data_IF_247614745886
#
_entry.id   IF_247614745886
#
_cell.length_a   1.000
_cell.length_b   1.000
_cell.length_c   1.000
_cell.angle_alpha   90.00
_cell.angle_beta   90.00
_cell.angle_gamma   90.00
#
_symmetry.space_group_name_H-M   'P 1'
#
loop_
_entity.id
_entity.type
_entity.pdbx_description
1 polymer ?
#
# COMPACT_ATOMS: atom_id res chain seq x y z
N UNK A 1 21.46 22.50 20.13
CA UNK A 1 20.48 23.45 19.49
C UNK A 1 19.66 22.63 18.47
N UNK A 2 18.35 22.78 18.10
CA UNK A 2 17.80 22.27 17.32
C UNK A 2 18.34 22.85 16.06
N UNK A 3 18.18 21.97 14.97
CA UNK A 3 18.69 21.94 13.95
C UNK A 3 17.87 21.80 12.31
N UNK A 4 16.41 20.93 12.72
CA UNK A 4 15.89 20.88 11.95
C UNK A 4 14.33 20.25 12.15
N UNK A 5 13.45 20.33 11.32
CA UNK A 5 11.95 20.08 11.84
C UNK A 5 11.54 18.98 11.05
N UNK A 6 10.56 17.89 11.86
CA UNK A 6 9.80 16.69 10.87
C UNK A 6 8.35 16.80 11.69
N UNK A 7 7.57 16.69 10.90
CA UNK A 7 6.39 16.31 10.44
C UNK A 7 6.13 14.71 9.71
N UNK A 8 5.78 13.41 10.22
CA UNK A 8 4.74 12.72 9.67
C UNK A 8 3.21 12.27 9.58
N UNK A 9 2.67 12.63 8.87
CA UNK A 9 1.15 11.93 8.94
C UNK A 9 0.73 11.22 8.01
N UNK A 10 0.55 9.62 8.18
CA UNK A 10 -0.10 8.97 7.25
C UNK A 10 -1.14 8.90 6.45
N UNK A 11 -2.53 9.20 7.47
CA UNK A 11 -3.80 9.25 6.78
C UNK A 11 -4.08 10.72 6.11
N UNK A 12 -3.96 12.12 6.85
CA UNK A 12 -4.60 13.08 5.61
C UNK A 12 -3.60 13.71 4.15
N UNK A 13 -3.96 12.55 3.27
CA UNK A 13 -2.93 12.26 2.32
C UNK A 13 -3.60 13.29 1.20
N UNK A 14 -4.30 14.49 1.18
CA UNK A 14 -5.17 15.59 0.49
C UNK A 14 -4.37 16.80 -0.08
N UNK A 15 -3.88 17.52 -0.43
CA UNK A 15 -3.21 18.91 -0.95
C UNK A 15 -4.09 19.68 0.11
N UNK A 16 -4.77 20.01 0.51
CA UNK A 16 -5.22 21.20 1.70
C UNK A 16 -4.34 20.44 2.97
N UNK A 17 -4.69 19.10 3.16
CA UNK A 17 -3.83 18.59 4.96
C UNK A 17 -2.14 18.97 4.50
N UNK A 18 -1.71 18.61 3.20
CA UNK A 18 -0.50 18.79 2.89
C UNK A 18 -0.12 20.89 2.56
N UNK A 19 -1.21 21.38 2.76
CA UNK A 19 -0.73 22.94 2.33
C UNK A 19 -0.44 23.07 4.17
N UNK A 20 -1.48 22.82 5.01
CA UNK A 20 -1.56 23.03 5.90
C UNK A 20 -0.01 22.21 6.91
N UNK A 21 0.26 21.64 6.75
CA UNK A 21 1.57 20.64 6.95
C UNK A 21 2.63 21.36 6.93
N UNK A 22 2.93 21.91 5.75
CA UNK A 22 4.18 22.75 5.38
C UNK A 22 3.86 24.23 6.14
N UNK A 23 2.79 24.33 6.23
CA UNK A 23 2.26 25.95 6.54
C UNK A 23 2.97 26.11 8.64
N UNK A 24 2.63 24.88 8.82
CA UNK A 24 2.63 25.03 10.33
C UNK A 24 4.59 24.28 10.49
N UNK A 25 5.23 23.65 9.77
CA UNK A 25 6.29 23.58 10.11
C UNK A 25 7.10 25.09 9.81
N UNK A 26 6.76 25.77 8.98
CA UNK A 26 7.10 27.33 8.77
C UNK A 26 7.09 27.83 9.87
N UNK A 27 6.12 28.00 10.01
CA UNK A 27 5.35 28.52 11.42
C UNK A 27 6.26 28.00 12.78
N UNK A 28 6.41 26.55 12.76
CA UNK A 28 6.80 26.37 14.27
C UNK A 28 8.77 26.96 13.95
N UNK A 29 9.38 26.77 12.81
CA UNK A 29 10.28 27.45 12.52
C UNK A 29 10.50 28.67 12.70
N UNK A 30 9.95 29.17 12.09
CA UNK A 30 9.69 30.96 12.02
C UNK A 30 9.60 31.16 14.15
N UNK A 31 8.85 30.67 14.56
CA UNK A 31 8.27 31.14 16.27
C UNK A 31 9.48 30.90 16.85
N UNK A 32 10.04 29.50 16.98
CA UNK A 32 10.76 28.86 18.03
C UNK A 32 12.13 28.14 17.26
N UNK A 33 12.64 28.35 16.48
CA UNK A 33 14.00 28.60 16.01
C UNK A 33 14.82 29.46 16.03
N UNK A 34 15.97 29.94 16.43
CA UNK A 34 16.63 31.44 16.79
C UNK A 34 17.45 31.65 15.34
N UNK A 35 17.49 30.31 14.06
CA UNK A 35 17.80 30.89 13.11
C UNK A 35 16.88 29.58 11.79
N UNK A 36 17.13 29.98 10.69
CA UNK A 36 16.59 29.18 9.87
C UNK A 36 17.32 27.42 10.13
N UNK A 37 16.40 26.31 9.77
CA UNK A 37 16.46 24.96 10.42
C UNK A 37 17.67 24.82 8.67
N UNK A 38 18.32 23.45 9.39
CA UNK A 38 19.19 22.90 8.15
C UNK A 38 18.40 22.43 7.23
N UNK A 39 17.45 22.03 7.73
CA UNK A 39 16.24 20.77 6.95
C UNK A 39 15.03 21.06 7.73
N UNK A 40 14.18 20.81 6.55
CA UNK A 40 12.46 20.07 7.30
C UNK A 40 12.65 19.38 6.25
N UNK A 41 11.59 17.89 7.14
CA UNK A 41 11.51 16.98 6.93
C UNK A 41 9.85 16.68 6.88
N UNK A 42 9.17 16.59 6.03
CA UNK A 42 7.67 16.95 5.76
C UNK A 42 7.60 14.97 5.90
N UNK A 43 7.69 13.94 6.05
CA UNK A 43 7.72 12.45 6.03
C UNK A 43 6.83 12.60 4.72
N UNK A 44 5.82 11.68 5.28
CA UNK A 44 4.84 10.73 3.75
C UNK A 44 3.89 11.16 4.23
N UNK A 45 2.66 10.25 3.75
CA UNK A 45 1.36 10.07 3.60
C UNK A 45 1.00 10.92 2.18
N UNK A 46 2.18 10.72 1.05
CA UNK A 46 1.25 10.63 -0.23
C UNK A 46 0.55 10.01 -0.73
N UNK A 47 -0.03 10.22 -1.67
CA UNK A 47 -0.69 8.55 -3.16
C UNK A 47 0.36 8.62 -3.59
N UNK A 48 0.55 7.46 -4.07
CA UNK A 48 1.38 6.85 -5.18
C UNK A 48 0.60 6.48 -6.23
N UNK A 49 1.23 6.18 -7.75
CA UNK A 49 0.22 5.69 -8.81
C UNK A 49 0.26 4.47 -8.59
N UNK A 50 -1.33 3.89 -8.64
CA UNK A 50 -1.93 2.68 -8.13
C UNK A 50 -2.76 2.21 -9.85
N UNK A 51 -3.16 1.28 -9.39
CA UNK A 51 -4.25 1.19 -10.65
C UNK A 51 -5.96 1.70 -10.59
N UNK A 52 -6.74 2.18 -11.55
CA UNK A 52 -7.77 3.07 -11.55
C UNK A 52 -8.89 2.63 -10.73
N UNK A 53 -8.87 1.20 -10.51
CA UNK A 53 -9.72 0.62 -9.54
C UNK A 53 -9.80 0.48 -8.01
N UNK A 54 -8.30 0.80 -7.73
CA UNK A 54 -7.90 1.29 -6.48
C UNK A 54 -8.37 2.90 -6.28
N UNK A 55 -7.85 3.64 -7.39
CA UNK A 55 -7.65 5.11 -7.41
C UNK A 55 -9.55 5.67 -7.10
N UNK A 56 -9.89 4.95 -7.75
CA UNK A 56 -11.69 5.80 -7.78
C UNK A 56 -12.12 5.28 -6.47
N UNK A 57 -11.37 4.45 -5.27
CA UNK A 57 -12.10 4.30 -4.13
C UNK A 57 -11.73 5.70 -3.05
N UNK A 58 -10.49 6.58 -3.39
CA UNK A 58 -10.47 7.69 -2.99
C UNK A 58 -11.27 8.78 -3.76
N UNK A 59 -11.51 10.05 -2.59
CA UNK A 59 -12.43 11.02 -3.10
C UNK A 59 -11.65 12.09 -4.28
N UNK A 60 -10.34 11.84 -3.84
CA UNK A 60 -9.05 12.83 -5.17
C UNK A 60 -7.47 12.18 -4.23
N UNK A 61 -7.07 11.81 -5.55
CA UNK A 61 -5.32 11.16 -5.12
C UNK A 61 -4.60 12.26 -5.88
N UNK A 62 -4.52 13.49 -5.35
CA UNK A 62 -2.86 14.24 -6.00
C UNK A 62 -2.05 13.51 -6.57
N UNK A 63 -1.01 14.26 -7.54
CA UNK A 63 -0.31 13.89 -8.29
C UNK A 63 1.08 14.35 -7.72
N UNK A 64 1.96 13.66 -7.98
CA UNK A 64 3.31 14.18 -7.13
C UNK A 64 3.65 15.75 -7.81
N UNK A 65 3.51 16.11 -8.88
CA UNK A 65 3.34 17.26 -9.13
C UNK A 65 2.81 18.45 -7.99
N UNK A 66 1.24 18.00 -7.77
CA UNK A 66 0.63 18.33 -6.69
C UNK A 66 1.09 18.79 -5.58
N UNK A 67 1.68 17.65 -5.24
CA UNK A 67 2.79 17.95 -3.46
C UNK A 67 4.17 18.36 -3.80
N UNK A 68 4.53 18.92 -5.14
CA UNK A 68 5.60 19.72 -5.22
C UNK A 68 5.60 20.70 -5.09
N UNK A 69 4.35 21.34 -5.94
CA UNK A 69 3.49 22.51 -6.17
C UNK A 69 3.44 23.11 -4.52
N UNK A 70 2.95 22.32 -3.67
CA UNK A 70 2.53 22.64 -2.75
C UNK A 70 3.64 23.01 -1.64
N UNK A 71 4.18 21.62 -1.49
CA UNK A 71 5.49 21.68 -0.36
C UNK A 71 6.80 22.32 -0.86
N UNK A 72 7.26 21.88 -1.62
CA UNK A 72 8.47 23.06 -2.34
C UNK A 72 8.25 24.20 -2.62
N UNK A 73 6.82 24.54 -3.96
CA UNK A 73 6.43 25.84 -4.01
C UNK A 73 6.41 26.63 -2.72
N UNK A 74 6.13 26.28 -1.71
CA UNK A 74 5.84 27.11 -0.51
C UNK A 74 6.98 27.14 0.28
N UNK A 75 7.64 26.47 0.42
CA UNK A 75 8.72 26.31 1.00
C UNK A 75 10.05 27.12 -0.18
N UNK A 76 10.18 27.04 -1.04
CA UNK A 76 11.06 27.81 -2.38
C UNK A 76 10.59 29.30 -1.61
N UNK A 77 9.12 29.62 -1.70
CA UNK A 77 8.80 31.22 -1.63
C UNK A 77 8.99 31.69 -0.38
N UNK A 78 9.29 30.62 0.63
CA UNK A 78 8.92 31.41 2.03
C UNK A 78 10.91 31.61 2.31
N UNK A 79 11.44 30.89 1.79
CA UNK A 79 12.87 31.21 1.85
C UNK A 79 13.88 31.95 0.91
N UNK A 80 12.86 32.43 -0.13
CA UNK A 80 13.56 33.04 -1.51
C UNK A 80 14.84 34.29 -1.12
N UNK A 81 14.60 34.98 0.13
CA UNK A 81 15.37 35.89 0.09
C UNK A 81 16.85 35.13 1.24
N UNK A 82 16.54 34.07 1.60
CA UNK A 82 17.44 33.40 2.51
C UNK A 82 18.57 33.08 2.24
N UNK A 83 20.08 33.39 3.12
CA UNK A 83 21.25 33.66 3.04
C UNK A 83 21.67 32.18 2.63
N UNK A 84 20.93 31.11 3.94
CA UNK A 84 20.62 29.38 4.04
C UNK A 84 19.69 29.07 3.87
N UNK A 85 19.62 27.89 2.33
CA UNK A 85 18.27 27.59 2.54
C UNK A 85 18.16 26.48 3.34
N UNK A 86 17.04 25.64 3.69
CA UNK A 86 16.65 24.39 4.21
C UNK A 86 16.55 23.45 3.13
N UNK A 87 17.53 21.92 3.63
CA UNK A 87 17.31 20.86 2.98
C UNK A 87 15.85 20.81 2.90
N UNK A 88 15.09 20.36 1.81
CA UNK A 88 13.95 19.51 1.99
C UNK A 88 13.80 18.05 1.95
N UNK A 89 13.30 17.18 2.94
CA UNK A 89 13.29 16.29 3.21
C UNK A 89 11.62 15.11 3.04
N UNK A 90 11.79 14.38 2.56
CA UNK A 90 10.09 13.59 2.57
C UNK A 90 10.82 11.99 2.73
N UNK A 91 10.17 10.81 3.23
CA UNK A 91 9.74 9.80 3.50
C UNK A 91 8.87 9.14 2.59
N UNK A 92 9.14 9.09 1.65
CA UNK A 92 7.88 8.35 0.55
C UNK A 92 7.89 6.30 1.06
N UNK A 93 7.36 6.00 1.65
CA UNK A 93 7.19 4.62 1.45
C UNK A 93 5.94 3.56 0.42
N UNK A 94 5.18 3.08 0.91
CA UNK A 94 4.10 3.03 -0.12
C UNK A 94 4.23 3.83 -1.15
N UNK A 95 3.94 5.19 -1.28
CA UNK A 95 3.99 5.91 -2.50
C UNK A 95 4.76 5.53 -3.20
N UNK A 96 6.06 4.96 -3.45
CA UNK A 96 6.99 4.26 -4.32
C UNK A 96 6.89 2.98 -4.63
N UNK A 97 6.80 2.29 -3.73
CA UNK A 97 6.51 0.47 -4.17
C UNK A 97 5.38 -0.04 -4.53
N UNK A 98 4.40 0.09 -3.70
CA UNK A 98 3.05 -0.50 -3.49
C UNK A 98 2.39 -0.94 -4.86
N UNK A 99 2.70 -0.41 -6.05
CA UNK A 99 2.27 -0.90 -7.55
C UNK A 99 2.99 -1.96 -8.58
N UNK A 100 4.15 -2.07 -7.80
CA UNK A 100 5.27 -2.62 -8.49
C UNK A 100 5.17 -3.95 -7.70
N UNK A 101 4.22 -4.41 -6.38
CA UNK A 101 4.35 -5.84 -6.27
C UNK A 101 2.71 -6.33 -6.21
N UNK A 102 2.66 -7.13 -6.52
CA UNK A 102 1.70 -8.60 -6.46
C UNK A 102 1.59 -9.71 -5.22
N UNK A 103 0.86 -10.15 -5.18
CA UNK A 103 0.55 -11.47 -4.27
C UNK A 103 -0.29 -12.56 -5.29
N UNK A 104 0.68 -13.56 -5.49
CA UNK A 104 -0.43 -14.58 -6.11
C UNK A 104 -0.52 -15.38 -4.84
N UNK A 105 -1.64 -16.19 -5.35
CA UNK A 105 -2.17 -17.03 -4.17
C UNK A 105 -3.41 -17.58 -4.69
N UNK A 106 -3.23 -18.53 -4.55
CA UNK A 106 -4.06 -20.07 -4.92
C UNK A 106 -5.50 -20.66 -4.14
N UNK A 107 -6.34 -20.51 -4.75
CA UNK A 107 -7.84 -20.78 -4.02
C UNK A 107 -7.83 -22.18 -3.83
N UNK A 108 -7.38 -22.97 -2.20
CA UNK A 108 -7.53 -23.67 -1.91
C UNK A 108 -8.95 -24.17 -1.60
N UNK A 109 -9.94 -23.45 -0.50
CA UNK A 109 -10.81 -24.21 0.09
C UNK A 109 -12.29 -22.88 -0.54
N UNK A 110 -13.33 -23.76 -0.75
CA UNK A 110 -14.21 -23.16 -0.30
C UNK A 110 -15.38 -23.72 0.27
N UNK A 111 -15.91 -22.98 1.00
CA UNK A 111 -17.36 -23.38 1.99
C UNK A 111 -18.22 -22.65 2.08
N UNK A 112 -19.20 -22.79 1.99
CA UNK A 112 -20.68 -22.28 2.36
C UNK A 112 -21.18 -22.42 3.17
N UNK A 113 -21.52 -21.21 3.89
CA UNK A 113 -22.54 -21.21 5.77
C UNK A 113 -23.37 -20.15 5.41
N UNK A 114 -24.31 -20.72 5.39
CA UNK A 114 -25.78 -20.21 5.36
C UNK A 114 -25.58 -19.30 3.47
N UNK A 115 -25.74 -17.98 3.24
CA UNK A 115 -25.62 -17.02 2.47
C UNK A 115 -24.00 -16.32 2.35
N UNK A 116 -23.28 -16.77 3.02
CA UNK A 116 -21.88 -16.57 2.93
C UNK A 116 -21.11 -17.64 2.19
N UNK A 117 -20.15 -17.28 1.23
CA UNK A 117 -19.23 -18.14 0.64
C UNK A 117 -17.86 -17.82 1.70
N UNK A 118 -16.76 -18.55 1.95
CA UNK A 118 -15.81 -18.13 2.19
C UNK A 118 -14.75 -18.86 1.76
N UNK A 119 -13.35 -18.37 0.57
CA UNK A 119 -12.94 -18.83 -0.17
C UNK A 119 -11.49 -18.65 0.70
N UNK A 120 -11.20 -19.91 1.05
CA UNK A 120 -9.37 -19.87 1.44
C UNK A 120 -8.42 -19.75 0.80
N UNK A 121 -7.22 -18.76 0.67
CA UNK A 121 -6.40 -19.28 0.32
C UNK A 121 -4.86 -19.64 0.55
N UNK A 122 -4.05 -19.63 0.26
CA UNK A 122 -2.83 -19.90 0.33
C UNK A 122 -1.42 -18.95 0.88
N UNK A 123 -2.32 -17.71 1.34
CA UNK A 123 -1.50 -16.41 1.79
C UNK A 123 -2.43 -15.53 2.77
N UNK A 124 -2.27 -14.43 3.77
CA UNK A 124 -2.86 -13.99 4.37
C UNK A 124 -2.66 -12.73 3.97
N UNK A 125 -3.76 -11.94 4.71
CA UNK A 125 -3.72 -10.45 4.46
C UNK A 125 -2.47 -9.78 4.76
N UNK A 126 -1.63 -10.29 5.38
CA UNK A 126 -0.20 -10.39 6.23
C UNK A 126 0.41 -9.51 4.93
N UNK A 127 0.17 -10.64 3.92
CA UNK A 127 1.10 -10.43 2.33
C UNK A 127 0.45 -9.31 1.45
N UNK A 128 -0.36 -8.20 1.98
CA UNK A 128 -1.12 -7.42 1.39
C UNK A 128 -0.75 -6.19 1.90
N UNK A 129 0.19 -6.49 3.12
CA UNK A 129 0.09 -4.95 3.99
C UNK A 129 -1.27 -4.42 4.66
N UNK A 130 -1.00 -2.82 4.69
CA UNK A 130 -2.11 -2.63 5.96
C UNK A 130 -3.49 -2.15 4.32
N UNK A 131 -3.04 -1.72 3.67
CA UNK A 131 -4.17 -1.13 2.69
C UNK A 131 -5.19 -2.38 2.49
N UNK A 132 -5.24 -3.65 2.62
CA UNK A 132 -6.71 -4.34 2.76
C UNK A 132 -7.65 -4.05 3.58
N UNK A 133 -7.49 -3.44 4.66
CA UNK A 133 -8.11 -2.96 5.74
C UNK A 133 -8.92 -2.08 5.48
N UNK A 134 -8.46 -1.24 4.51
CA UNK A 134 -9.10 0.18 4.30
C UNK A 134 -9.51 0.02 3.15
N UNK A 135 -9.37 -0.64 1.94
CA UNK A 135 -9.60 -0.63 0.52
C UNK A 135 -9.70 -1.99 -0.19
N UNK A 136 -10.69 -2.05 -1.31
CA UNK A 136 -10.47 -3.12 -2.22
C UNK A 136 -9.29 -3.51 -2.94
N UNK A 137 -8.62 -4.69 -3.11
CA UNK A 137 -7.18 -4.18 -4.35
C UNK A 137 -7.62 -4.44 -5.64
N UNK A 138 -6.97 -3.86 -6.27
CA UNK A 138 -7.00 -4.55 -8.01
C UNK A 138 -6.59 -5.86 -7.39
N UNK A 139 -7.09 -7.09 -8.80
CA UNK A 139 -7.21 -8.64 -8.35
C UNK A 139 -6.98 -8.77 -10.54
N UNK A 140 -6.40 -9.91 -10.63
CA UNK A 140 -6.71 -10.80 -11.57
C UNK A 140 -6.91 -12.06 -11.23
N UNK A 141 -7.96 -12.68 -11.85
CA UNK A 141 -8.34 -14.14 -11.64
C UNK A 141 -7.45 -15.17 -13.16
N UNK A 142 -6.75 -15.79 -13.02
CA UNK A 142 -6.12 -16.96 -13.59
C UNK A 142 -7.14 -18.47 -13.20
N UNK A 143 -7.82 -18.63 -14.18
CA UNK A 143 -8.65 -19.82 -13.84
C UNK A 143 -7.69 -21.08 -14.64
N UNK A 144 -7.93 -22.47 -13.77
CA UNK A 144 -7.28 -23.47 -13.61
C UNK A 144 -7.60 -24.66 -14.58
N UNK A 145 -8.73 -23.89 -15.34
CA UNK A 145 -9.03 -25.07 -16.76
C UNK A 145 -10.00 -26.36 -16.23
N UNK A 146 -9.81 -26.45 -15.47
CA UNK A 146 -10.72 -27.81 -15.05
C UNK A 146 -11.86 -27.49 -14.81
N UNK A 147 -13.13 -28.50 -14.98
CA UNK A 147 -14.49 -28.34 -15.61
C UNK A 147 -15.40 -27.07 -14.52
N UNK A 148 -15.74 -25.92 -15.13
CA UNK A 148 -16.52 -24.83 -14.47
C UNK A 148 -17.20 -25.31 -13.65
N UNK A 149 -17.36 -25.40 -12.23
CA UNK A 149 -17.88 -25.73 -11.09
C UNK A 149 -18.17 -24.54 -10.11
N UNK A 150 -18.30 -23.36 -10.87
CA UNK A 150 -18.05 -21.90 -10.39
C UNK A 150 -19.91 -21.78 -10.14
N UNK A 151 -20.03 -21.76 -8.67
CA UNK A 151 -21.78 -21.00 -8.61
C UNK A 151 -21.28 -19.75 -8.17
N UNK A 152 -22.14 -18.96 -8.81
CA UNK A 152 -22.19 -17.03 -8.01
C UNK A 152 -23.27 -17.40 -6.73
N UNK A 153 -22.31 -17.22 -5.72
CA UNK A 153 -22.38 -17.18 -4.36
C UNK A 153 -22.56 -15.68 -4.12
N UNK A 154 -23.78 -14.90 -3.73
CA UNK A 154 -23.75 -13.97 -2.91
C UNK A 154 -22.47 -13.75 -1.78
N UNK A 155 -22.14 -12.65 -1.74
CA UNK A 155 -21.58 -12.27 -0.55
C UNK A 155 -19.94 -13.45 -0.07
N UNK A 156 -19.47 -13.49 -1.00
CA UNK A 156 -17.71 -14.33 -1.09
C UNK A 156 -16.65 -13.32 -0.57
N UNK A 157 -16.20 -14.26 0.96
CA UNK A 157 -14.96 -13.60 0.82
C UNK A 157 -13.90 -13.87 0.84
N UNK A 158 -12.87 -13.67 0.67
CA UNK A 158 -11.43 -14.09 0.43
C UNK A 158 -10.92 -14.10 1.74
N UNK A 159 -10.50 -15.32 2.02
CA UNK A 159 -10.14 -15.68 3.61
C UNK A 159 -8.67 -16.00 3.84
N UNK A 160 -8.04 -15.62 4.33
CA UNK A 160 -6.39 -16.40 4.61
C UNK A 160 -6.22 -17.35 5.09
N UNK A 161 -5.10 -17.98 5.32
CA UNK A 161 -4.99 -19.20 6.01
C UNK A 161 -4.76 -19.34 7.51
N UNK A 162 -4.44 -18.08 8.16
CA UNK A 162 -4.20 -17.84 9.38
C UNK A 162 -6.01 -18.46 10.33
N UNK A 163 -5.81 -18.56 12.02
CA UNK A 163 -6.69 -18.82 12.34
C UNK A 163 -7.44 -17.31 12.51
N UNK A 164 -7.11 -16.68 12.77
CA UNK A 164 -7.71 -14.83 12.82
C UNK A 164 -8.98 -14.85 12.02
N UNK A 165 -9.86 -14.36 12.62
CA UNK A 165 -11.13 -13.44 12.28
C UNK A 165 -10.99 -12.73 11.19
N UNK A 166 -10.23 -11.68 11.41
CA UNK A 166 -9.69 -10.41 10.45
C UNK A 166 -9.00 -11.11 9.83
N UNK A 167 -8.41 -12.33 9.15
CA UNK A 167 -7.39 -12.81 8.20
C UNK A 167 -8.27 -12.78 6.73
N UNK A 168 -9.09 -11.27 6.70
CA UNK A 168 -9.42 -11.49 5.23
C UNK A 168 -9.04 -10.87 4.27
N UNK A 169 -8.53 -11.16 3.20
CA UNK A 169 -7.73 -10.36 1.87
C UNK A 169 -8.62 -9.80 1.50
N UNK A 170 -10.09 -9.92 0.82
CA UNK A 170 -11.24 -9.25 0.20
C UNK A 170 -12.71 -9.43 0.55
N UNK A 171 -13.68 -8.66 1.07
CA UNK A 171 -14.88 -8.53 1.37
C UNK A 171 -15.75 -8.67 0.01
N UNK A 172 -16.85 -9.11 0.56
CA UNK A 172 -18.01 -9.51 -1.14
C UNK A 172 -17.01 -9.32 -2.25
N UNK A 173 -16.55 -10.45 -2.52
CA UNK A 173 -15.51 -10.64 -3.96
C UNK A 173 -16.52 -10.72 -5.03
N UNK A 174 -16.81 -9.76 -6.07
CA UNK A 174 -17.73 -9.95 -6.85
C UNK A 174 -17.56 -11.07 -8.13
N UNK A 175 -16.74 -11.54 -8.21
CA UNK A 175 -16.23 -12.71 -8.64
C UNK A 175 -16.55 -14.69 -8.56
N UNK A 176 -16.90 -15.24 -9.05
CA UNK A 176 -16.79 -16.94 -9.13
C UNK A 176 -15.46 -17.53 -9.06
N UNK A 177 -15.31 -18.05 -7.86
CA UNK A 177 -13.85 -18.13 -8.21
C UNK A 177 -14.28 -20.61 -7.85
N UNK A 178 -13.13 -21.19 -7.82
CA UNK A 178 -12.96 -23.01 -7.69
C UNK A 178 -11.68 -23.11 -7.09
N UNK A 179 -11.61 -24.19 -6.15
CA UNK A 179 -10.43 -24.74 -6.02
C UNK A 179 -9.48 -24.49 -7.17
N UNK A 180 -8.01 -24.81 -6.71
CA UNK A 180 -7.19 -24.36 -7.75
C UNK A 180 -6.89 -22.96 -8.81
N UNK A 181 -8.04 -22.47 -8.41
CA UNK A 181 -7.70 -20.82 -9.24
C UNK A 181 -6.73 -20.32 -8.93
N UNK A 182 -5.85 -19.39 -9.45
CA UNK A 182 -5.40 -18.44 -8.93
C UNK A 182 -5.65 -16.89 -8.92
N UNK A 183 -5.08 -16.62 -7.82
CA UNK A 183 -6.08 -14.54 -7.61
C UNK A 183 -4.28 -14.02 -7.28
N UNK A 184 -4.42 -13.27 -8.06
CA UNK A 184 -2.96 -11.83 -8.29
C UNK A 184 -3.73 -11.19 -7.80
N UNK A 185 -3.17 -10.51 -6.63
CA UNK A 185 -3.87 -8.94 -5.93
C UNK A 185 -2.87 -7.85 -5.78
N UNK A 186 -2.92 -6.90 -6.79
CA UNK A 186 -2.09 -5.87 -7.25
C UNK A 186 -2.31 -5.03 -6.00
N UNK A 187 -1.06 -3.75 -6.22
CA UNK A 187 -0.99 -2.90 -5.15
C UNK A 187 -0.71 -3.38 -3.73
N UNK A 188 0.19 -4.36 -3.27
CA UNK A 188 0.35 -5.07 -2.02
C UNK A 188 1.89 -4.53 -1.90
N UNK A 189 2.57 -3.67 -2.52
CA UNK A 189 4.39 -3.50 -1.90
C UNK A 189 4.63 -2.35 -1.06
N UNK A 190 3.51 -1.88 -0.10
CA UNK A 190 4.31 -1.44 0.61
C UNK A 190 3.42 -2.02 2.38
N UNK A 191 4.39 -2.22 2.77
CA UNK A 191 4.04 -3.25 4.39
C UNK A 191 4.07 -4.45 4.29
N UNK A 192 4.28 -5.23 3.52
CA UNK A 192 3.69 -6.63 3.33
C UNK A 192 4.84 -7.33 3.20
N UNK A 193 6.10 -6.70 2.71
CA UNK A 193 7.48 -7.84 2.86
C UNK A 193 7.80 -8.33 4.91
N UNK A 194 7.65 -6.49 5.13
CA UNK A 194 8.52 -6.30 6.29
C UNK A 194 7.85 -6.59 7.49
N UNK A 195 6.32 -6.34 6.89
CA UNK A 195 5.57 -6.26 8.36
C UNK A 195 4.96 -8.14 8.35
N UNK A 196 5.18 -8.56 7.51
CA UNK A 196 4.13 -9.93 7.92
C UNK A 196 4.87 -11.09 8.69
N UNK A 197 4.42 -11.20 9.76
CA UNK A 197 5.10 -12.25 10.85
C UNK A 197 5.08 -13.75 10.28
N UNK A 198 5.73 -14.24 10.73
CA UNK A 198 6.41 -15.72 10.45
C UNK A 198 5.17 -16.61 11.38
N UNK A 199 3.70 -16.40 10.99
CA UNK A 199 2.60 -17.11 11.44
C UNK A 199 1.99 -17.86 10.75
N UNK A 200 2.20 -19.57 11.33
CA UNK A 200 1.47 -20.28 10.80
C UNK A 200 2.45 -21.35 9.62
N UNK A 201 2.36 -20.36 8.76
CA UNK A 201 3.57 -20.39 7.76
C UNK A 201 4.55 -19.28 7.58
N UNK A 202 5.65 -20.02 7.44
CA UNK A 202 6.80 -19.15 6.76
C UNK A 202 6.56 -17.95 5.82
N UNK A 203 7.61 -16.88 5.49
CA UNK A 203 7.37 -16.23 4.37
C UNK A 203 7.45 -16.89 3.19
N UNK A 204 6.81 -16.57 1.95
CA UNK A 204 6.63 -16.68 0.28
C UNK A 204 8.15 -16.90 0.18
N UNK A 205 8.18 -17.03 -1.17
CA UNK A 205 9.08 -16.82 -2.23
C UNK A 205 9.14 -15.11 -2.87
N UNK A 206 9.77 -14.63 -3.56
CA UNK A 206 9.64 -13.30 -3.95
C UNK A 206 10.46 -13.50 -5.39
N UNK A 207 9.94 -13.05 -6.34
CA UNK A 207 10.08 -13.49 -7.66
C UNK A 207 9.58 -12.13 -8.59
N UNK A 208 11.08 -11.66 -9.56
CA UNK A 208 10.97 -10.18 -10.21
C UNK A 208 10.56 -11.14 -11.73
N UNK A 209 10.14 -10.09 -12.56
CA UNK A 209 10.11 -10.18 -13.52
C UNK A 209 11.09 -9.75 -14.16
N UNK A 210 12.09 -9.64 -15.25
CA UNK A 210 12.51 -9.46 -15.91
C UNK A 210 12.24 -8.18 -17.31
N UNK A 211 13.05 -7.34 -17.52
CA UNK A 211 12.57 -6.97 -18.41
C UNK A 211 12.46 -7.87 -19.99
N UNK A 212 12.90 -8.95 -20.20
CA UNK A 212 12.97 -10.14 -20.99
C UNK A 212 11.94 -10.80 -20.93
N UNK A 213 10.79 -11.06 -19.67
CA UNK A 213 9.85 -11.50 -19.34
C UNK A 213 10.33 -13.06 -18.52
N UNK A 214 11.64 -13.11 -18.26
CA UNK A 214 12.22 -14.07 -17.22
C UNK A 214 11.99 -13.67 -15.93
N UNK A 215 11.50 -14.89 -14.90
CA UNK A 215 10.97 -15.16 -13.52
C UNK A 215 12.69 -15.59 -12.65
N UNK A 216 12.85 -14.59 -12.01
CA UNK A 216 14.24 -14.31 -11.27
C UNK A 216 13.86 -14.80 -9.74
N UNK A 217 14.26 -15.52 -8.70
CA UNK A 217 13.82 -15.54 -7.93
C UNK A 217 14.81 -14.52 -6.89
N UNK A 218 14.03 -13.62 -6.08
CA UNK A 218 15.09 -12.20 -5.24
C UNK A 218 15.18 -12.69 -3.64
N UNK A 219 13.77 -13.45 -3.29
CA UNK A 219 13.90 -14.16 -2.05
C UNK A 219 13.42 -15.20 -2.07
N UNK A 220 14.00 -16.20 -1.54
CA UNK A 220 13.96 -17.70 -1.40
C UNK A 220 12.58 -18.11 -0.49
N UNK A 221 11.82 -19.07 -0.58
CA UNK A 221 10.96 -19.37 0.08
C UNK A 221 11.67 -19.45 2.08
N UNK A 222 11.20 -18.90 3.06
CA UNK A 222 11.24 -19.39 3.95
C UNK A 222 10.97 -20.95 4.76
N UNK A 223 11.74 -21.42 5.36
CA UNK A 223 11.48 -22.69 6.22
C UNK A 223 11.59 -22.85 7.29
N UNK A 224 10.61 -23.51 8.32
CA UNK A 224 11.10 -23.83 9.56
C UNK A 224 12.29 -23.96 10.52
#
# INVERSE_FOLDING_TARGET
SVCGLHCHISRARGIVAWQKRIDNLLHVADTYLEKNPDFIDVGSGMFGEMDSSLSAQFEAAPSYEDYAKVVAGTMAKHYEQATKKPILFSEPGTTLIAKYLSLVTTVDNIKTIKDRCFVTVDSSYYNTGEIVLMKKLPYRIVRNGKGDTRSIVKKTNIMGFTCLEQDCIYTDFPESVQEGDIIEFGNVGGYSIVSKPPFIQPNCKILSITPEGDLVEIKRQETY
#
